data_IF_071583104655
#
_entry.id   IF_071583104655
#
_cell.length_a   1.000
_cell.length_b   1.000
_cell.length_c   1.000
_cell.angle_alpha   90.00
_cell.angle_beta   90.00
_cell.angle_gamma   90.00
#
_symmetry.space_group_name_H-M   'P 1'
#
loop_
_entity.id
_entity.type
_entity.pdbx_description
1 polymer ?
#
# COMPACT_ATOMS: atom_id res chain seq x y z
N UNK A 1 1.91 6.58 27.62
CA UNK A 1 0.99 5.71 28.02
C UNK A 1 -0.55 5.77 26.71
N UNK A 2 -0.61 5.22 26.49
CA UNK A 2 -1.60 5.06 24.98
C UNK A 2 -3.01 5.22 25.81
N UNK A 3 -4.06 6.47 25.59
CA UNK A 3 -5.72 6.69 26.08
C UNK A 3 -6.49 5.92 25.20
N UNK A 4 -7.76 5.01 25.86
CA UNK A 4 -8.34 4.69 26.17
C UNK A 4 -9.86 4.99 25.54
N UNK A 5 -10.67 4.90 24.63
CA UNK A 5 -11.83 5.32 23.85
C UNK A 5 -11.27 6.44 23.60
N UNK A 6 -10.59 6.81 22.86
CA UNK A 6 -10.34 8.05 22.06
C UNK A 6 -10.01 8.04 21.07
N UNK A 7 -10.24 9.02 19.92
CA UNK A 7 -9.62 9.22 18.72
C UNK A 7 -8.56 9.89 18.89
N UNK A 8 -7.40 9.78 18.79
CA UNK A 8 -5.80 10.36 18.59
C UNK A 8 -5.35 10.55 17.61
N UNK A 9 -4.88 11.90 17.59
CA UNK A 9 -3.86 11.78 15.94
C UNK A 9 -2.86 12.59 16.09
N UNK A 10 -1.74 12.22 16.16
CA UNK A 10 -0.32 12.87 15.91
C UNK A 10 0.50 12.52 15.45
N UNK A 11 1.30 13.57 14.98
CA UNK A 11 2.41 13.78 14.15
C UNK A 11 3.44 12.87 15.08
N UNK A 12 4.42 11.68 14.54
CA UNK A 12 5.95 11.45 14.85
C UNK A 12 6.78 11.53 13.39
N UNK A 13 7.78 12.27 13.77
CA UNK A 13 8.92 12.85 13.11
C UNK A 13 8.00 12.95 11.41
N UNK A 14 8.51 11.98 10.45
CA UNK A 14 7.95 11.65 9.18
C UNK A 14 6.68 10.96 8.84
N UNK A 15 5.79 10.65 10.06
CA UNK A 15 4.96 9.98 10.06
C UNK A 15 3.61 10.51 10.63
N UNK A 16 2.35 10.38 10.09
CA UNK A 16 0.87 10.42 11.26
C UNK A 16 0.63 9.32 11.25
N UNK A 17 -0.27 9.33 13.00
CA UNK A 17 -0.32 8.18 13.64
C UNK A 17 -1.75 8.65 13.96
N UNK A 18 -2.42 8.04 13.93
CA UNK A 18 -4.27 7.75 14.09
C UNK A 18 -4.64 6.48 15.11
N UNK A 19 -5.41 6.16 15.91
CA UNK A 19 -5.48 5.47 17.18
C UNK A 19 -6.54 5.76 17.64
N UNK A 20 -7.43 4.41 18.10
CA UNK A 20 -8.32 3.96 18.72
C UNK A 20 -8.23 2.81 19.79
N UNK A 21 -8.25 2.97 20.68
CA UNK A 21 -7.78 1.34 21.46
C UNK A 21 -9.66 1.51 22.82
N UNK A 22 -10.20 0.29 22.30
CA UNK A 22 -11.25 0.15 22.84
C UNK A 22 -11.51 -0.64 23.94
N UNK A 23 -10.96 -2.15 24.00
CA UNK A 23 -10.67 -2.94 24.77
C UNK A 23 -9.34 -3.94 24.96
N UNK A 24 -8.68 -3.30 25.57
CA UNK A 24 -7.49 -4.22 25.90
C UNK A 24 -7.51 -5.89 26.28
N UNK A 25 -8.66 -6.21 26.50
CA UNK A 25 -8.90 -7.70 26.21
C UNK A 25 -8.87 -8.18 25.10
N UNK A 26 -9.09 -7.53 23.83
CA UNK A 26 -8.82 -7.74 22.36
C UNK A 26 -7.59 -7.64 21.89
N UNK A 27 -7.17 -8.49 20.28
CA UNK A 27 -6.26 -7.80 19.53
C UNK A 27 -6.01 -6.14 19.17
N UNK A 28 -5.07 -5.71 19.25
CA UNK A 28 -4.77 -4.73 18.61
C UNK A 28 -4.16 -5.05 16.78
N UNK A 29 -4.90 -4.25 16.12
CA UNK A 29 -4.22 -4.27 15.04
C UNK A 29 -3.75 -2.65 14.46
N UNK A 30 -2.34 -2.82 14.04
CA UNK A 30 -1.30 -1.98 13.95
C UNK A 30 -1.44 -1.80 12.19
N UNK A 31 -1.53 -0.66 11.52
CA UNK A 31 -1.77 -1.04 9.98
C UNK A 31 -0.42 0.60 9.66
N UNK A 32 0.27 0.10 8.18
CA UNK A 32 0.88 1.11 7.65
C UNK A 32 0.34 0.95 6.27
N UNK A 33 0.46 2.11 5.71
CA UNK A 33 0.12 2.31 4.65
C UNK A 33 0.66 2.64 2.94
N UNK A 34 -0.21 2.23 2.25
CA UNK A 34 0.58 1.95 0.88
C UNK A 34 0.99 3.45 0.85
N UNK A 35 1.57 2.87 -0.63
CA UNK A 35 2.92 4.26 -0.94
C UNK A 35 1.87 5.57 -1.51
N UNK A 36 0.56 5.06 -2.58
CA UNK A 36 -0.29 6.09 -2.87
C UNK A 36 -1.35 6.74 -1.92
N UNK A 37 -1.48 6.34 -0.36
CA UNK A 37 -2.00 7.06 0.73
C UNK A 37 -0.91 8.42 1.13
N UNK A 38 -0.23 8.39 0.58
CA UNK A 38 0.90 9.63 1.31
C UNK A 38 0.01 11.07 1.52
N UNK A 39 0.46 11.48 2.87
CA UNK A 39 -0.81 12.50 2.88
C UNK A 39 0.67 13.85 2.67
N UNK A 40 0.06 15.00 2.50
CA UNK A 40 0.98 16.07 2.09
C UNK A 40 1.08 17.00 3.34
N UNK A 41 1.55 17.62 3.49
CA UNK A 41 1.92 18.75 4.86
C UNK A 41 0.81 19.61 4.89
N UNK A 42 0.19 20.17 3.96
CA UNK A 42 -0.83 20.88 3.91
C UNK A 42 -2.18 20.11 4.24
N UNK A 43 -2.85 18.81 4.37
CA UNK A 43 -3.71 18.02 4.41
C UNK A 43 -3.04 17.28 5.67
N UNK A 44 -2.42 17.39 6.76
CA UNK A 44 -2.02 17.16 7.59
C UNK A 44 -4.07 17.79 9.03
N UNK A 45 -4.36 18.68 8.99
CA UNK A 45 -5.39 18.86 9.75
C UNK A 45 -6.74 18.75 9.49
N UNK A 46 -6.69 18.23 7.78
CA UNK A 46 -8.10 17.68 7.42
C UNK A 46 -8.00 16.78 8.44
N UNK A 47 -9.38 16.77 8.45
CA UNK A 47 -10.57 15.53 9.21
C UNK A 47 -10.70 14.02 8.92
N UNK A 48 -9.76 14.07 8.02
CA UNK A 48 -9.83 12.52 6.92
C UNK A 48 -9.89 11.26 8.01
N UNK A 49 -9.80 10.70 7.79
CA UNK A 49 -9.15 9.03 8.82
C UNK A 49 -8.35 8.41 7.41
N UNK A 50 -7.12 8.51 8.61
CA UNK A 50 -5.68 7.83 8.32
C UNK A 50 -6.27 6.56 7.30
N UNK A 51 -5.30 5.93 6.38
CA UNK A 51 -5.56 4.46 5.87
C UNK A 51 -5.76 3.16 7.19
N UNK A 52 -6.50 2.74 6.35
CA UNK A 52 -6.96 1.53 7.64
C UNK A 52 -7.86 1.82 8.46
N UNK A 53 -7.84 3.28 8.88
CA UNK A 53 -8.41 3.26 10.55
C UNK A 53 -9.70 3.45 10.72
N UNK A 54 -10.69 4.16 9.45
CA UNK A 54 -11.80 3.84 9.60
C UNK A 54 -12.73 2.32 9.36
N UNK A 55 -11.94 1.49 9.21
CA UNK A 55 -12.32 0.45 8.39
C UNK A 55 -12.61 -0.18 9.53
N UNK A 56 -11.95 -0.43 10.70
CA UNK A 56 -10.94 -1.13 11.64
C UNK A 56 -12.28 -0.55 12.98
N UNK A 57 -11.83 0.94 12.94
CA UNK A 57 -12.66 1.36 14.24
C UNK A 57 -13.81 0.97 14.52
N UNK A 58 -14.45 0.87 12.66
CA UNK A 58 -16.46 1.00 13.16
C UNK A 58 -16.75 -0.74 13.16
N UNK A 59 -15.64 -1.20 13.04
CA UNK A 59 -15.81 -2.37 13.77
C UNK A 59 -15.67 -2.94 15.04
N UNK A 60 -14.90 -1.84 16.02
CA UNK A 60 -14.95 -1.68 17.12
C UNK A 60 -13.69 -2.46 17.64
N UNK A 61 -12.32 -2.38 16.63
CA UNK A 61 -11.16 -3.28 16.02
C UNK A 61 -10.69 -2.13 17.16
N UNK A 62 -9.60 -2.56 18.06
CA UNK A 62 -8.51 -1.60 18.73
C UNK A 62 -7.39 -1.52 17.57
N UNK A 63 -7.29 -0.12 16.90
CA UNK A 63 -6.62 0.04 15.82
C UNK A 63 -5.60 1.02 16.09
N UNK A 64 -4.21 0.86 15.55
CA UNK A 64 -3.26 2.21 15.29
C UNK A 64 -2.91 2.02 14.12
N UNK A 65 -3.04 3.78 13.37
CA UNK A 65 -2.87 3.53 11.69
C UNK A 65 -1.64 4.54 11.53
N UNK A 66 -0.68 3.70 11.48
CA UNK A 66 0.46 4.66 10.10
C UNK A 66 0.53 5.17 9.25
N UNK A 67 0.57 6.66 8.36
CA UNK A 67 0.35 6.97 7.18
C UNK A 67 1.87 7.84 6.87
N UNK A 68 2.83 7.59 6.04
CA UNK A 68 3.72 8.63 5.54
C UNK A 68 3.33 9.89 5.31
N UNK A 69 4.38 10.90 5.72
CA UNK A 69 4.10 12.16 5.00
C UNK A 69 4.90 12.47 3.81
N UNK A 70 4.33 13.00 3.19
CA UNK A 70 4.90 13.26 1.48
C UNK A 70 5.53 11.80 0.42
N UNK A 71 6.31 11.84 -0.50
CA UNK A 71 6.01 10.64 -1.34
C UNK A 71 7.27 10.10 -1.47
N UNK A 72 8.11 10.35 -0.99
CA UNK A 72 9.77 10.21 -0.85
C UNK A 72 9.86 10.13 0.68
N UNK A 73 9.03 9.01 1.03
CA UNK A 73 9.08 8.17 3.20
C UNK A 73 9.68 6.90 2.94
N UNK A 74 10.22 6.50 3.05
CA UNK A 74 10.81 5.16 2.75
C UNK A 74 11.60 4.35 4.29
N UNK A 75 10.57 4.93 5.44
CA UNK A 75 10.42 4.70 6.87
C UNK A 75 12.07 5.14 7.47
N UNK A 76 12.46 6.32 7.47
CA UNK A 76 14.01 6.43 7.71
C UNK A 76 14.39 7.27 8.86
N UNK A 77 13.23 7.61 9.39
CA UNK A 77 13.24 8.46 10.29
C UNK A 77 13.35 7.80 12.10
N UNK A 78 14.49 8.63 12.67
CA UNK A 78 14.95 7.91 13.81
C UNK A 78 14.07 8.22 14.97
N UNK A 79 13.73 9.24 14.57
CA UNK A 79 12.34 9.80 15.64
C UNK A 79 11.55 8.58 16.08
N UNK A 80 10.80 8.45 14.60
CA UNK A 80 10.00 6.86 14.23
C UNK A 80 10.39 5.99 14.82
N UNK A 81 11.76 5.64 14.74
CA UNK A 81 11.55 4.14 15.39
C UNK A 81 12.04 4.30 16.57
N UNK A 82 12.74 5.02 17.11
CA UNK A 82 12.60 5.13 18.38
C UNK A 82 11.13 5.39 19.55
N UNK A 83 10.32 5.82 18.88
CA UNK A 83 8.64 5.70 18.93
C UNK A 83 8.17 4.60 18.71
N UNK A 84 8.56 3.51 17.84
CA UNK A 84 8.07 2.77 17.78
C UNK A 84 8.58 1.32 18.64
N UNK A 85 9.61 1.47 19.32
CA UNK A 85 10.17 0.71 20.31
C UNK A 85 9.04 0.80 21.99
N UNK A 86 9.23 1.75 22.07
CA UNK A 86 8.29 2.75 23.14
C UNK A 86 6.83 2.20 22.86
N UNK A 87 6.18 2.54 22.04
CA UNK A 87 5.18 1.77 21.26
C UNK A 87 5.05 0.45 21.24
N UNK A 88 5.92 -0.43 21.30
CA UNK A 88 5.95 -1.66 21.45
C UNK A 88 5.79 -2.57 22.58
N UNK A 89 6.50 -1.93 23.74
CA UNK A 89 5.94 -1.81 25.13
C UNK A 89 4.66 -1.90 25.60
N UNK A 90 3.88 -0.69 25.45
CA UNK A 90 3.14 -0.05 25.40
C UNK A 90 1.81 -1.19 25.43
N UNK A 91 2.35 -1.85 23.92
CA UNK A 91 1.39 -2.78 23.14
C UNK A 91 1.40 -4.21 24.17
N UNK A 92 2.29 -4.17 25.23
CA UNK A 92 2.44 -5.98 25.84
C UNK A 92 0.92 -5.44 26.75
N UNK A 93 0.28 -4.93 26.50
CA UNK A 93 -1.25 -5.35 27.55
C UNK A 93 -2.27 -5.98 26.40
N UNK A 94 -1.96 -5.53 25.51
CA UNK A 94 -3.04 -7.09 24.59
C UNK A 94 -2.80 -8.29 24.62
N UNK A 95 -3.32 -8.82 24.29
CA UNK A 95 -3.62 -10.46 24.21
C UNK A 95 -2.66 -10.60 22.96
N UNK A 96 -2.84 -9.74 21.81
CA UNK A 96 -2.29 -9.86 20.36
C UNK A 96 -1.69 -9.09 20.01
N UNK A 97 -0.96 -8.77 18.96
CA UNK A 97 -0.72 -7.48 18.32
C UNK A 97 -0.53 -7.76 16.88
N UNK A 98 -1.77 -7.59 15.93
CA UNK A 98 -1.66 -7.94 15.14
C UNK A 98 -1.07 -6.90 13.82
N UNK A 99 -0.14 -7.25 13.02
CA UNK A 99 -0.27 -6.56 11.76
C UNK A 99 -0.37 -6.43 10.30
N UNK A 100 -0.69 -5.63 9.28
CA UNK A 100 -1.33 -5.18 8.45
C UNK A 100 -1.08 -4.01 7.76
N UNK A 101 0.15 -4.74 6.32
CA UNK A 101 0.05 -3.83 5.69
C UNK A 101 0.06 -3.88 4.02
N UNK A 102 0.28 -2.95 3.16
CA UNK A 102 0.04 -3.24 1.89
C UNK A 102 1.50 -2.14 1.27
N UNK A 103 1.99 -3.17 0.15
CA UNK A 103 2.99 -2.55 -1.14
C UNK A 103 4.14 -1.84 0.06
N UNK A 104 4.00 -0.53 -0.08
CA UNK A 104 5.09 -0.18 0.72
C UNK A 104 4.53 0.19 2.29
N UNK A 105 3.50 -0.42 2.62
CA UNK A 105 2.92 -0.73 4.36
C UNK A 105 3.26 -1.85 4.32
N UNK A 106 3.59 -2.55 3.73
CA UNK A 106 3.74 -4.54 3.64
C UNK A 106 5.39 -4.52 4.20
N UNK A 107 6.30 -3.40 3.66
CA UNK A 107 7.41 -3.34 4.31
C UNK A 107 7.88 -3.31 5.29
N UNK A 108 6.90 -1.88 6.05
CA UNK A 108 6.94 -1.45 6.99
C UNK A 108 6.87 -2.01 8.28
N UNK A 109 5.53 -2.50 7.73
CA UNK A 109 4.71 -4.20 8.78
C UNK A 109 5.77 -4.70 9.14
N UNK A 110 6.29 -5.72 8.12
CA UNK A 110 7.38 -6.23 8.33
C UNK A 110 8.76 -5.88 9.19
N UNK A 111 9.09 -4.65 8.66
CA UNK A 111 10.59 -3.87 9.05
C UNK A 111 10.32 -3.63 11.04
N UNK A 112 9.20 -3.61 11.42
CA UNK A 112 8.95 -2.63 12.58
C UNK A 112 8.47 -4.25 12.89
N UNK A 113 8.02 -4.41 12.64
CA UNK A 113 7.55 -6.26 13.62
C UNK A 113 7.72 -6.76 14.79
N UNK A 114 9.47 -6.48 15.04
CA UNK A 114 9.63 -6.69 16.13
C UNK A 114 10.04 -5.79 17.22
N UNK A 115 10.32 -4.22 16.79
CA UNK A 115 10.21 -3.27 17.36
C UNK A 115 8.36 -3.06 18.48
N UNK A 116 7.95 -3.63 17.24
CA UNK A 116 6.30 -3.24 17.76
C UNK A 116 5.78 -4.70 18.15
N UNK A 117 6.99 -5.58 18.64
CA UNK A 117 6.29 -6.99 19.35
C UNK A 117 4.98 -7.79 18.78
N UNK A 118 5.03 -7.88 17.50
CA UNK A 118 3.57 -8.46 16.65
C UNK A 118 3.69 -9.52 16.50
N UNK A 119 2.45 -10.24 16.86
CA UNK A 119 2.35 -11.55 17.19
C UNK A 119 2.37 -12.57 15.37
N UNK A 120 1.96 -11.84 14.92
CA UNK A 120 1.80 -11.94 13.52
C UNK A 120 1.45 -11.09 12.46
N UNK A 121 1.57 -11.19 10.70
CA UNK A 121 0.87 -10.34 10.34
C UNK A 121 0.60 -10.55 9.03
N UNK A 122 -0.85 -9.88 8.18
CA UNK A 122 -0.97 -9.81 6.70
C UNK A 122 -0.11 -8.73 6.04
N UNK A 123 0.41 -9.00 4.80
CA UNK A 123 0.90 -8.64 3.72
C UNK A 123 0.05 -8.48 2.42
N UNK A 124 -0.06 -7.41 1.87
CA UNK A 124 -0.24 -7.34 0.70
C UNK A 124 0.69 -6.76 -0.51
N UNK A 125 1.17 -7.65 -1.22
CA UNK A 125 2.12 -7.29 -2.23
C UNK A 125 3.27 -6.68 -1.86
N UNK A 126 3.89 -7.08 -0.48
CA UNK A 126 4.74 -6.49 0.16
C UNK A 126 6.30 -6.15 -0.69
N UNK A 127 7.01 -4.72 -0.80
CA UNK A 127 8.44 -4.85 -0.74
C UNK A 127 9.28 -5.43 0.67
N UNK A 128 10.44 -6.07 -0.18
CA UNK A 128 11.39 -6.30 1.24
C UNK A 128 12.37 -5.71 1.55
N UNK A 129 12.79 -4.27 0.16
CA UNK A 129 14.02 -3.82 0.50
C UNK A 129 13.59 -2.48 -0.17
N UNK A 130 14.20 -1.52 0.20
CA UNK A 130 14.79 -0.52 -0.78
C UNK A 130 15.98 -0.01 -1.49
N UNK A 131 17.07 -1.53 -0.92
CA UNK A 131 18.25 -1.44 -1.38
C UNK A 131 18.17 -2.23 -2.75
N UNK A 132 19.13 -1.23 -4.04
CA UNK A 132 19.44 -1.54 -5.20
C UNK A 132 20.07 -2.59 -5.20
N UNK A 133 20.96 -2.92 -4.33
CA UNK A 133 22.07 -3.71 -4.79
C UNK A 133 21.42 -4.96 -4.17
N UNK A 134 20.79 -5.65 -3.43
CA UNK A 134 19.39 -7.08 -3.42
C UNK A 134 18.68 -6.77 -4.15
N UNK A 135 18.18 -5.59 -4.13
CA UNK A 135 17.01 -5.81 -5.90
C UNK A 135 16.59 -5.02 -6.86
N UNK A 136 18.27 -5.32 -7.46
CA UNK A 136 18.61 -4.24 -8.63
C UNK A 136 17.53 -4.75 -9.90
N UNK A 137 16.46 -5.70 -9.60
CA UNK A 137 15.75 -6.19 -10.78
C UNK A 137 13.91 -4.94 -10.45
N UNK A 138 13.82 -4.72 -9.49
CA UNK A 138 13.29 -3.45 -9.12
C UNK A 138 13.19 -2.41 -9.61
N UNK A 139 12.23 -1.59 -10.74
CA UNK A 139 12.38 -0.38 -10.78
C UNK A 139 12.20 0.74 -9.97
N UNK A 140 10.86 0.19 -8.86
CA UNK A 140 10.47 0.99 -7.75
C UNK A 140 11.63 1.59 -6.90
N UNK A 141 12.33 0.12 -6.84
CA UNK A 141 13.56 0.38 -5.71
C UNK A 141 14.70 1.19 -6.36
N UNK A 142 14.90 0.82 -7.98
CA UNK A 142 15.95 1.76 -8.31
C UNK A 142 14.99 3.58 -8.46
N UNK A 143 14.27 3.73 -8.46
CA UNK A 143 14.06 5.39 -8.47
C UNK A 143 13.84 5.53 -6.60
N UNK A 144 13.83 4.37 -5.76
CA UNK A 144 13.88 5.11 -4.47
C UNK A 144 15.37 5.63 -4.32
N UNK A 145 16.40 4.48 -4.12
CA UNK A 145 17.79 4.94 -4.28
C UNK A 145 18.14 5.85 -5.12
N UNK A 146 17.37 6.67 -5.99
CA UNK A 146 18.16 7.94 -6.43
C UNK A 146 17.67 8.87 -5.21
N UNK A 147 16.83 8.92 -4.49
CA UNK A 147 16.55 10.10 -3.41
C UNK A 147 16.52 9.25 -1.95
N UNK A 148 17.31 8.39 -1.27
CA UNK A 148 17.55 8.07 -0.34
C UNK A 148 18.77 8.17 0.37
N UNK A 149 19.19 8.44 1.44
CA UNK A 149 20.21 8.22 2.11
C UNK A 149 20.45 6.59 2.10
N UNK A 150 21.81 6.51 2.59
CA UNK A 150 22.48 5.34 2.47
C UNK A 150 22.01 4.57 4.04
N UNK A 151 21.58 5.00 4.73
CA UNK A 151 20.61 4.28 6.20
C UNK A 151 19.52 3.99 5.59
N UNK A 152 18.89 4.42 5.27
CA UNK A 152 17.45 3.81 4.09
C UNK A 152 18.19 2.49 3.47
N UNK A 153 19.03 2.33 2.72
CA UNK A 153 19.10 1.52 1.80
C UNK A 153 19.74 -0.11 2.61
N UNK A 154 20.10 -0.19 3.80
CA UNK A 154 20.49 -1.46 4.36
C UNK A 154 19.08 -1.85 5.68
N UNK A 155 18.73 -0.77 5.16
CA UNK A 155 17.32 -1.62 5.84
C UNK A 155 16.60 -2.98 5.13
N UNK A 156 16.52 -4.36 5.39
CA UNK A 156 15.49 -5.41 5.34
C UNK A 156 14.90 -5.89 5.98
N UNK A 157 13.41 -5.95 5.20
CA UNK A 157 12.29 -6.43 5.78
C UNK A 157 11.90 -7.75 5.66
N UNK A 158 13.29 -8.76 5.04
CA UNK A 158 13.04 -10.16 4.68
C UNK A 158 13.26 -10.87 5.92
N UNK A 159 14.23 -10.36 6.58
CA UNK A 159 14.18 -11.18 8.02
C UNK A 159 13.48 -10.98 8.95
N UNK A 160 12.45 -10.58 8.77
CA UNK A 160 11.10 -10.30 9.69
C UNK A 160 11.14 -12.25 10.77
N UNK A 161 11.16 -12.07 11.79
CA UNK A 161 11.04 -13.37 12.86
C UNK A 161 9.62 -13.63 12.51
N UNK A 162 8.84 -12.90 12.31
CA UNK A 162 7.30 -13.53 13.46
C UNK A 162 6.33 -14.04 12.01
N UNK A 163 5.54 -14.87 12.16
CA UNK A 163 4.74 -15.24 11.21
C UNK A 163 4.02 -14.31 10.38
N UNK A 164 4.32 -14.43 8.93
CA UNK A 164 3.90 -13.66 8.06
C UNK A 164 3.02 -14.64 7.05
N UNK A 165 1.20 -14.20 6.93
CA UNK A 165 0.72 -14.54 5.71
C UNK A 165 1.19 -13.13 4.87
N UNK A 166 1.33 -13.95 3.79
CA UNK A 166 1.54 -12.75 2.55
C UNK A 166 0.88 -13.15 1.04
N UNK A 167 -0.17 -12.21 0.57
CA UNK A 167 -0.77 -12.45 -0.56
C UNK A 167 -0.21 -11.43 -1.22
N UNK A 168 0.17 -12.29 -2.74
CA UNK A 168 0.73 -11.82 -4.08
C UNK A 168 0.92 -12.41 -5.46
N UNK A 169 0.84 -11.65 -6.35
CA UNK A 169 0.30 -12.30 -7.88
C UNK A 169 2.19 -12.76 -8.40
N UNK A 170 1.87 -14.27 -7.86
CA UNK A 170 3.14 -14.68 -8.49
C UNK A 170 3.12 -14.99 -10.36
N UNK A 171 2.53 -14.05 -10.90
CA UNK A 171 3.17 -13.70 -12.29
C UNK A 171 3.43 -12.02 -12.37
N UNK A 172 3.46 -11.54 -11.63
CA UNK A 172 3.97 -9.74 -11.34
C UNK A 172 5.53 -10.62 -10.81
N UNK A 173 7.04 -10.18 -11.73
CA UNK A 173 7.92 -10.61 -11.28
C UNK A 173 8.37 -10.15 -10.18
N UNK A 174 8.17 -8.79 -9.92
CA UNK A 174 8.54 -7.95 -9.20
C UNK A 174 8.42 -8.20 -7.71
N UNK A 175 6.97 -9.16 -7.42
CA UNK A 175 5.97 -9.36 -6.07
C UNK A 175 6.53 -10.83 -5.86
N UNK A 176 6.75 -11.63 -6.81
CA UNK A 176 7.16 -12.93 -6.64
C UNK A 176 8.82 -12.82 -6.04
N UNK A 177 9.50 -11.93 -6.19
CA UNK A 177 11.11 -12.07 -6.04
C UNK A 177 10.85 -11.45 -4.07
N UNK A 178 10.03 -10.25 -4.55
CA UNK A 178 10.43 -9.90 -2.90
C UNK A 178 9.67 -10.93 -1.91
N UNK A 179 8.61 -11.43 -2.49
CA UNK A 179 8.43 -12.69 -1.56
C UNK A 179 8.44 -13.50 -1.39
N UNK A 180 9.71 -14.39 -2.30
CA UNK A 180 10.82 -15.17 -2.19
C UNK A 180 11.68 -14.86 -1.24
N UNK A 181 12.34 -13.39 -1.26
CA UNK A 181 13.09 -12.92 0.33
C UNK A 181 13.01 -13.20 1.55
N UNK A 182 11.06 -13.46 1.88
CA UNK A 182 10.62 -13.45 3.06
C UNK A 182 11.14 -14.82 3.72
N UNK A 183 11.74 -14.80 4.99
CA UNK A 183 12.17 -16.42 5.77
C UNK A 183 11.16 -16.59 6.50
N UNK A 184 10.24 -16.18 7.14
CA UNK A 184 9.47 -16.63 8.08
C UNK A 184 7.71 -16.70 7.37
N UNK A 185 7.53 -16.77 5.93
CA UNK A 185 5.87 -16.71 5.48
C UNK A 185 5.50 -17.95 5.89
N UNK A 186 4.88 -18.15 6.89
CA UNK A 186 3.81 -19.38 7.09
C UNK A 186 2.61 -19.69 5.86
N UNK A 187 1.97 -18.51 5.13
CA UNK A 187 0.77 -18.36 4.21
C UNK A 187 1.60 -17.97 3.08
N UNK A 188 1.74 -18.37 2.17
CA UNK A 188 1.73 -17.76 0.68
C UNK A 188 0.76 -17.87 -0.43
N UNK A 189 -0.29 -17.14 -0.10
CA UNK A 189 -1.49 -16.93 -0.98
C UNK A 189 -1.70 -16.39 -2.31
N UNK A 190 -1.77 -16.81 -3.51
CA UNK A 190 -1.57 -16.36 -4.99
C UNK A 190 -2.21 -16.18 -5.28
N UNK A 191 -3.09 -14.69 -5.53
CA UNK A 191 -3.48 -14.05 -6.85
C UNK A 191 -3.22 -13.78 -7.97
N UNK A 192 -3.07 -14.72 -8.98
CA UNK A 192 -2.44 -14.76 -10.05
C UNK A 192 -2.99 -13.73 -10.78
N UNK A 193 -2.68 -13.34 -12.10
CA UNK A 193 -3.27 -12.59 -12.90
C UNK A 193 -3.63 -10.83 -12.87
N UNK A 194 -2.98 -10.42 -11.68
CA UNK A 194 -3.96 -9.12 -10.79
C UNK A 194 -2.62 -7.51 -11.00
N UNK A 195 -1.58 -8.14 -11.06
CA UNK A 195 -0.31 -7.16 -11.19
C UNK A 195 -0.31 -7.15 -9.29
N UNK A 196 0.65 -5.59 -9.01
CA UNK A 196 0.86 -4.96 -8.22
C UNK A 196 -0.45 -4.09 -8.13
N UNK A 197 -2.00 -5.10 -7.37
CA UNK A 197 -3.03 -4.23 -7.14
C UNK A 197 -4.02 -5.44 -6.27
N UNK A 198 -3.39 -5.90 -5.61
CA UNK A 198 -3.51 -7.31 -4.91
C UNK A 198 -4.76 -6.83 -3.70
N UNK A 199 -4.78 -5.56 -3.10
CA UNK A 199 -6.18 -5.06 -2.31
C UNK A 199 -7.18 -4.77 -3.43
N UNK A 200 -6.80 -4.43 -4.09
CA UNK A 200 -8.30 -3.69 -5.61
C UNK A 200 -8.59 -4.75 -6.02
N UNK A 201 -7.97 -6.35 -6.56
CA UNK A 201 -8.85 -7.46 -6.93
C UNK A 201 -8.89 -7.38 -5.99
N UNK A 202 -8.90 -8.16 -4.53
CA UNK A 202 -9.80 -8.55 -3.55
C UNK A 202 -11.22 -7.61 -3.55
N UNK A 203 -10.94 -5.89 -3.44
CA UNK A 203 -12.25 -5.70 -3.19
C UNK A 203 -13.14 -5.70 -4.47
N UNK A 204 -12.72 -5.48 -5.53
CA UNK A 204 -13.66 -5.47 -6.91
C UNK A 204 -14.09 -6.97 -7.15
N UNK A 205 -13.53 -7.88 -6.39
CA UNK A 205 -14.38 -9.27 -5.97
C UNK A 205 -15.05 -9.51 -4.62
N UNK A 206 -15.20 -8.32 -4.04
CA UNK A 206 -15.85 -8.54 -2.77
C UNK A 206 -15.38 -9.08 -1.56
N UNK A 207 -13.99 -9.61 -1.71
CA UNK A 207 -13.20 -10.63 -0.98
C UNK A 207 -12.39 -9.33 0.21
N UNK A 208 -11.89 -8.47 -0.12
CA UNK A 208 -10.97 -7.90 1.14
C UNK A 208 -11.29 -8.00 2.50
N UNK A 209 -12.09 -7.09 2.87
CA UNK A 209 -13.42 -7.48 3.90
C UNK A 209 -13.10 -8.87 4.45
N UNK A 210 -13.82 -9.22 3.97
CA UNK A 210 -13.62 -11.28 4.21
C UNK A 210 -12.27 -11.14 5.05
N UNK A 211 -11.25 -11.41 4.24
CA UNK A 211 -9.79 -11.87 3.89
C UNK A 211 -9.22 -10.85 5.21
N UNK A 212 -9.21 -9.92 5.26
CA UNK A 212 -8.50 -9.15 6.40
C UNK A 212 -9.56 -9.52 7.64
N UNK A 213 -10.43 -9.31 7.63
CA UNK A 213 -11.77 -9.80 9.09
C UNK A 213 -11.23 -11.75 9.56
N UNK A 214 -11.15 -12.45 8.79
CA UNK A 214 -10.97 -13.45 8.61
C UNK A 214 -9.23 -13.93 8.94
N UNK A 215 -8.39 -13.02 8.71
CA UNK A 215 -7.17 -13.19 9.35
C UNK A 215 -7.12 -12.22 10.51
N UNK A 216 -7.90 -11.41 10.84
CA UNK A 216 -7.70 -10.61 12.40
C UNK A 216 -8.52 -11.85 13.31
N UNK A 217 -9.19 -12.19 13.22
CA UNK A 217 -10.38 -13.15 13.98
C UNK A 217 -9.86 -14.59 13.77
N UNK A 218 -8.20 -14.68 13.52
CA UNK A 218 -7.70 -16.16 12.84
C UNK A 218 -7.92 -17.64 12.85
N UNK A 219 -9.34 -16.85 11.84
CA UNK A 219 -10.19 -18.52 10.94
C UNK A 219 -9.52 -18.30 9.47
N UNK A 220 -9.05 -17.50 9.04
CA UNK A 220 -8.47 -17.52 7.10
C UNK A 220 -7.81 -18.55 6.85
N UNK A 221 -8.95 -19.31 6.19
CA UNK A 221 -9.19 -20.49 5.26
C UNK A 221 -7.86 -20.11 4.05
N UNK A 222 -6.70 -21.18 4.45
CA UNK A 222 -5.68 -20.51 3.55
C UNK A 222 -5.81 -21.16 2.20
N UNK A 223 -6.50 -22.81 2.62
CA UNK A 223 -6.90 -23.96 1.65
C UNK A 223 -7.87 -23.56 0.42
N UNK A 224 -8.43 -22.85 1.28
CA UNK A 224 -10.27 -22.16 0.53
C UNK A 224 -9.65 -21.53 -0.48
N UNK A 225 -8.88 -20.75 -0.23
CA UNK A 225 -8.51 -19.28 -0.93
C UNK A 225 -8.33 -19.47 -2.56
N UNK A 226 -7.62 -20.46 -3.06
CA UNK A 226 -7.52 -20.29 -4.81
C UNK A 226 -9.06 -20.53 -4.86
N UNK A 227 -9.65 -20.86 -4.75
CA UNK A 227 -11.33 -21.07 -5.08
C UNK A 227 -11.96 -19.87 -4.83
N UNK A 228 -11.86 -19.19 -3.76
CA UNK A 228 -12.66 -18.06 -3.36
C UNK A 228 -11.62 -17.06 -4.55
N UNK A 229 -11.06 -17.15 -5.23
CA UNK A 229 -10.20 -16.31 -5.74
C UNK A 229 -10.95 -16.26 -7.47
N UNK A 230 -11.59 -17.54 -7.48
CA UNK A 230 -11.70 -17.84 -9.22
C UNK A 230 -12.14 -16.79 -9.81
N UNK A 231 -12.98 -15.96 -9.03
CA UNK A 231 -13.68 -15.03 -9.76
C UNK A 231 -12.73 -13.72 -10.41
N UNK A 232 -11.45 -13.66 -10.03
CA UNK A 232 -10.58 -12.98 -10.55
C UNK A 232 -10.81 -12.97 -11.89
N UNK A 233 -11.64 -13.80 -12.91
CA UNK A 233 -11.19 -14.08 -14.34
C UNK A 233 -12.49 -12.96 -14.67
N UNK A 234 -13.59 -12.33 -13.72
CA UNK A 234 -14.18 -11.64 -14.14
C UNK A 234 -13.62 -9.91 -14.33
N UNK A 235 -12.76 -10.00 -13.73
CA UNK A 235 -11.85 -8.46 -13.88
C UNK A 235 -11.77 -8.02 -14.48
N UNK A 236 -12.41 -6.58 -15.11
CA UNK A 236 -12.24 -6.12 -16.48
C UNK A 236 -10.34 -6.13 -16.64
N UNK A 237 -9.90 -6.03 -16.20
CA UNK A 237 -8.17 -5.86 -16.65
C UNK A 237 -7.37 -7.40 -16.31
N UNK A 238 -8.24 -8.42 -15.71
CA UNK A 238 -7.61 -9.46 -15.82
C UNK A 238 -6.51 -10.35 -17.32
N UNK A 239 -7.46 -10.10 -18.05
CA UNK A 239 -7.14 -10.83 -19.05
C UNK A 239 -6.36 -9.67 -19.88
N UNK A 240 -6.38 -8.76 -19.59
CA UNK A 240 -5.48 -7.79 -20.59
C UNK A 240 -4.00 -8.03 -19.56
N UNK A 241 -3.94 -7.90 -18.34
CA UNK A 241 -2.65 -8.29 -17.65
C UNK A 241 -2.19 -9.55 -18.05
N UNK A 242 -2.23 -10.13 -18.33
CA UNK A 242 -2.17 -11.70 -18.98
C UNK A 242 -1.64 -11.50 -20.42
N UNK A 243 -2.60 -10.94 -21.50
CA UNK A 243 -1.83 -10.94 -22.68
C UNK A 243 -0.88 -9.58 -22.78
N UNK A 244 -0.26 -9.12 -21.47
CA UNK A 244 1.09 -7.97 -21.73
C UNK A 244 1.88 -9.08 -21.24
N UNK A 245 1.94 -10.06 -21.11
CA UNK A 245 2.84 -11.88 -20.89
C UNK A 245 3.75 -11.24 -19.84
N UNK A 246 3.53 -11.10 -19.02
CA UNK A 246 4.16 -10.70 -17.36
C UNK A 246 5.15 -11.77 -17.56
N UNK A 247 4.90 -12.57 -17.67
CA UNK A 247 5.73 -13.97 -17.65
C UNK A 247 7.13 -13.61 -18.65
N UNK A 248 6.46 -13.39 -20.01
CA UNK A 248 7.39 -13.39 -21.10
C UNK A 248 7.66 -14.95 -21.60
N UNK A 249 6.40 -15.88 -21.41
CA UNK A 249 6.18 -16.72 -21.41
C UNK A 249 5.25 -17.35 -22.22
N UNK A 250 4.32 -16.24 -23.24
CA UNK A 250 3.21 -16.14 -23.53
C UNK A 250 3.06 -17.05 -24.82
N UNK A 251 2.85 -17.80 -25.35
CA UNK A 251 2.67 -19.13 -26.71
C UNK A 251 1.31 -18.70 -27.16
N UNK A 252 1.46 -18.64 -28.35
CA UNK A 252 0.16 -18.04 -29.80
C UNK A 252 -1.11 -18.94 -29.15
N UNK A 253 -0.91 -19.92 -29.13
CA UNK A 253 -2.00 -20.62 -28.84
C UNK A 253 -3.02 -20.46 -26.98
N UNK A 254 -1.98 -20.06 -26.24
CA UNK A 254 -2.20 -19.37 -25.13
C UNK A 254 -3.09 -18.20 -25.10
N UNK A 255 -2.38 -17.04 -25.99
CA UNK A 255 -2.84 -15.72 -26.16
C UNK A 255 -4.32 -16.04 -27.33
N UNK A 256 -4.87 -16.92 -27.83
CA UNK A 256 -5.72 -16.57 -28.37
C UNK A 256 -6.83 -17.28 -27.90
N UNK A 257 -6.38 -18.26 -26.62
CA UNK A 257 -7.15 -18.48 -25.50
C UNK A 257 -7.47 -17.45 -24.50
N UNK A 258 -6.75 -16.31 -24.06
CA UNK A 258 -7.01 -15.50 -23.99
C UNK A 258 -7.41 -14.50 -24.45
N UNK A 259 -7.43 -14.26 -25.74
CA UNK A 259 -8.49 -13.36 -26.33
C UNK A 259 -9.88 -13.86 -26.84
N UNK A 260 -10.05 -14.98 -26.48
CA UNK A 260 -11.61 -15.75 -26.56
C UNK A 260 -12.24 -14.87 -25.51
N UNK A 261 -11.43 -15.53 -23.94
CA UNK A 261 -12.32 -15.58 -23.20
C UNK A 261 -12.41 -14.01 -22.92
N UNK A 262 -11.53 -13.10 -23.00
CA UNK A 262 -11.23 -11.66 -23.06
C UNK A 262 -12.85 -11.33 -23.85
N UNK A 263 -13.11 -11.53 -25.33
CA UNK A 263 -14.31 -11.24 -25.58
C UNK A 263 -15.35 -11.40 -25.26
N UNK A 264 -15.61 -12.84 -24.66
CA UNK A 264 -16.53 -13.99 -24.29
C UNK A 264 -16.98 -13.03 -23.03
N UNK A 265 -16.24 -12.44 -22.06
CA UNK A 265 -16.76 -11.41 -21.16
C UNK A 265 -16.92 -10.12 -21.47
N UNK A 266 -16.15 -9.40 -21.90
CA UNK A 266 -16.80 -7.82 -22.76
C UNK A 266 -18.15 -8.34 -23.55
N UNK A 267 -18.62 -9.59 -24.34
CA UNK A 267 -19.63 -9.63 -25.01
C UNK A 267 -20.86 -9.49 -23.90
N UNK A 268 -20.57 -10.42 -22.76
CA UNK A 268 -21.78 -10.66 -21.52
C UNK A 268 -21.61 -9.34 -20.68
N UNK A 269 -20.88 -8.46 -21.12
CA UNK A 269 -20.80 -7.54 -20.16
C UNK A 269 -21.17 -5.73 -20.89
N UNK A 270 -21.62 -6.08 -22.24
CA UNK A 270 -21.42 -4.90 -23.25
C UNK A 270 -21.71 -3.90 -23.14
N UNK A 271 -23.42 -3.85 -22.01
CA UNK A 271 -24.00 -2.90 -21.86
C UNK A 271 -23.49 -2.61 -20.54
N UNK A 272 -22.40 -2.62 -20.04
CA UNK A 272 -21.71 -2.00 -18.39
C UNK A 272 -20.38 -0.86 -19.18
N UNK A 273 -20.00 -1.41 -20.73
CA UNK A 273 -18.46 -0.74 -21.00
C UNK A 273 -18.73 0.64 -21.57
N UNK A 274 -20.00 1.25 -21.47
CA UNK A 274 -20.13 2.46 -21.73
C UNK A 274 -19.64 3.65 -21.14
N UNK A 275 -20.90 2.89 -19.47
CA UNK A 275 -20.85 3.27 -18.28
C UNK A 275 -18.96 3.57 -17.65
N UNK A 276 -18.15 2.15 -17.79
CA UNK A 276 -16.38 2.19 -17.87
C UNK A 276 -16.17 2.88 -18.04
N UNK A 277 -16.12 2.86 -20.06
CA UNK A 277 -15.34 4.13 -20.37
C UNK A 277 -15.76 5.07 -19.98
N UNK A 278 -16.59 5.68 -19.47
CA UNK A 278 -16.70 7.14 -18.94
C UNK A 278 -16.32 7.34 -17.37
N UNK A 279 -16.41 6.41 -17.01
CA UNK A 279 -16.17 6.47 -15.59
C UNK A 279 -14.40 6.73 -15.43
N UNK A 280 -13.91 5.78 -16.41
CA UNK A 280 -12.08 6.17 -16.64
C UNK A 280 -12.09 7.74 -17.08
N UNK A 281 -12.52 7.75 -17.81
CA UNK A 281 -12.31 9.56 -18.48
C UNK A 281 -12.66 10.52 -17.38
N UNK A 282 -13.84 10.18 -16.76
CA UNK A 282 -13.93 11.23 -15.42
C UNK A 282 -12.91 11.30 -15.03
N UNK A 283 -12.18 9.95 -14.51
CA UNK A 283 -11.05 9.82 -13.22
C UNK A 283 -10.15 10.05 -13.80
N UNK A 284 -9.74 10.13 -15.05
CA UNK A 284 -8.45 10.50 -16.22
C UNK A 284 -8.29 11.97 -16.08
N UNK A 285 -9.77 12.91 -16.12
CA UNK A 285 -9.36 14.37 -16.07
C UNK A 285 -9.45 14.71 -14.57
N UNK A 286 -10.06 13.96 -13.98
CA UNK A 286 -9.77 14.86 -12.33
C UNK A 286 -8.80 15.13 -12.42
N UNK A 287 -7.83 13.53 -12.24
CA UNK A 287 -5.98 13.60 -11.95
C UNK A 287 -5.73 14.43 -12.90
N UNK A 288 -5.96 15.13 -14.03
CA UNK A 288 -5.12 15.73 -14.92
C UNK A 288 -5.52 17.06 -14.00
N UNK A 289 -6.77 17.76 -13.87
CA UNK A 289 -7.20 18.77 -13.47
C UNK A 289 -6.16 19.09 -12.53
N UNK A 290 -6.27 18.12 -11.22
CA UNK A 290 -5.67 18.13 -10.36
C UNK A 290 -4.30 18.55 -10.01
N UNK A 291 -3.74 17.42 -11.25
CA UNK A 291 -2.17 17.78 -11.17
C UNK A 291 -1.97 19.27 -12.15
N UNK A 292 -2.96 19.91 -13.01
CA UNK A 292 -2.72 21.12 -13.19
C UNK A 292 -2.38 22.12 -12.00
N UNK A 293 -3.70 21.73 -10.75
CA UNK A 293 -3.75 23.02 -10.07
C UNK A 293 -2.78 22.90 -9.04
N UNK A 294 -2.47 21.41 -8.78
CA UNK A 294 -1.17 21.78 -7.93
C UNK A 294 -0.10 22.39 -8.45
N UNK A 295 0.58 21.78 -9.82
CA UNK A 295 1.24 23.22 -10.50
C UNK A 295 0.83 24.15 -10.15
N UNK A 296 -0.08 24.94 -10.49
CA UNK A 296 -0.46 26.06 -10.31
C UNK A 296 -0.18 26.74 -9.34
N UNK A 297 -0.44 26.24 -7.76
CA UNK A 297 -0.68 26.79 -6.30
C UNK A 297 0.82 26.43 -6.11
N UNK A 298 1.66 25.79 -6.66
CA UNK A 298 3.54 25.44 -6.27
C UNK A 298 3.76 26.73 -7.09
N UNK A 299 3.59 27.20 -8.63
CA UNK A 299 3.94 28.26 -9.08
C UNK A 299 3.72 29.63 -8.39
N UNK A 300 2.44 29.65 -7.85
CA UNK A 300 1.70 31.00 -7.13
C UNK A 300 2.90 31.33 -5.78
N UNK A 301 3.15 30.43 -5.35
CA UNK A 301 3.69 30.40 -4.11
C UNK A 301 5.84 30.79 -4.16
N UNK A 302 6.16 30.02 -5.50
CA UNK A 302 7.29 30.25 -5.89
C UNK A 302 7.57 32.30 -5.98
N UNK A 303 6.10 32.54 -6.84
CA UNK A 303 6.27 33.84 -6.96
C UNK A 303 6.04 34.97 -5.63
N UNK A 304 5.63 33.93 -4.21
CA UNK A 304 5.32 35.05 -3.36
C UNK A 304 5.79 34.87 -2.32
N UNK A 305 7.20 34.06 -2.66
CA UNK A 305 8.41 34.31 -1.97
C UNK A 305 9.47 35.24 -1.99
N UNK A 306 9.39 35.57 -3.70
CA UNK A 306 10.62 36.46 -3.83
C UNK A 306 9.98 38.05 -3.87
N UNK A 307 10.67 39.02 -2.55
CA UNK A 307 10.40 40.31 -2.66
C UNK A 307 10.58 40.59 -4.32
N UNK A 308 9.95 41.64 -4.96
CA UNK A 308 10.18 42.17 -5.84
C UNK A 308 11.70 43.01 -5.95
N UNK A 309 12.68 42.42 -5.95
CA UNK A 309 13.80 43.17 -6.47
C UNK A 309 14.06 43.77 -7.75
N UNK A 310 12.82 44.59 -8.10
CA UNK A 310 12.77 45.04 -9.42
C UNK A 310 14.25 45.78 -9.83
N UNK A 311 15.00 45.23 -10.29
CA UNK A 311 16.30 46.11 -11.24
C UNK A 311 15.52 45.68 -12.25
N UNK A 312 15.03 46.77 -13.38
CA UNK A 312 15.52 46.96 -14.83
C UNK A 312 16.44 46.48 -15.60
N UNK A 313 15.53 45.70 -16.78
CA UNK A 313 16.05 46.10 -18.05
C UNK A 313 14.79 45.97 -19.08
N UNK A 314 14.02 46.72 -19.04
CA UNK A 314 13.22 46.61 -20.31
C UNK A 314 14.26 47.37 -21.27
N UNK A 315 14.68 46.64 -22.49
CA UNK A 315 14.87 47.27 -23.92
C UNK A 315 14.59 46.19 -24.91
N UNK A 316 13.77 46.76 -25.64
CA UNK A 316 13.54 46.35 -26.90
C UNK A 316 14.05 45.01 -28.24
N UNK A 317 13.25 44.88 -29.02
CA UNK A 317 13.06 44.14 -30.14
C UNK A 317 14.16 43.38 -31.02
N UNK A 318 13.80 42.52 -31.64
CA UNK A 318 12.65 42.26 -32.65
C UNK A 318 12.36 40.66 -32.86
#
# INVERSE_FOLDING_TARGET
>A
MLKFNQDIRQRIGDMMMQYLIIDTSKPVVVTFAPGCEAIDEKSMDENKPLWGFDFLSKKKINTISFVHIGENNYYQSREFEDFLEELGDELGVFPERIGYGVSRGGFATSLYANSLKLDRALLLMPLSTYDKRVTPWDPKVQKASQNSSLSTLNKDAAICSIPLTIIYDPLFKADRLHVERYSNVINRLKLPGVGHRIPRALQDMGLLKKVVLDFIDNRLDTEAFPELIRERRKLSYYYRSLLSDPTQKLTFKRKLILYYHKLSLQLANIEDEPGRILCRLRQSLFKRKYLVEKCHNQLQHVITERPLALSTAMVFCL
#
